data_IF_263677327825
#
_entry.id   IF_263677327825
#
_cell.length_a   1.000
_cell.length_b   1.000
_cell.length_c   1.000
_cell.angle_alpha   90.00
_cell.angle_beta   90.00
_cell.angle_gamma   90.00
#
_symmetry.space_group_name_H-M   'P 1'
#
loop_
_entity.id
_entity.type
_entity.pdbx_description
1 polymer ?
#
# COMPACT_ATOMS: atom_id res chain seq x y z
N UNK A 1 -6.59 7.55 30.53
CA UNK A 1 -5.14 7.18 30.65
C UNK A 1 -4.49 7.99 30.35
N UNK A 2 -3.65 7.76 31.49
CA UNK A 2 -2.21 8.43 31.27
C UNK A 2 -1.47 8.44 29.99
N UNK A 3 -0.51 9.16 29.56
CA UNK A 3 -0.07 9.15 28.04
C UNK A 3 1.02 8.01 27.81
N UNK A 4 1.56 7.44 29.06
CA UNK A 4 2.56 6.69 28.89
C UNK A 4 1.76 4.97 28.31
N UNK A 5 0.55 4.87 29.27
CA UNK A 5 -0.35 4.04 29.24
C UNK A 5 -0.78 3.49 28.02
N UNK A 6 -1.30 4.97 27.22
CA UNK A 6 -1.62 4.63 25.65
C UNK A 6 -0.31 4.59 24.94
N UNK A 7 0.54 5.05 25.31
CA UNK A 7 1.96 4.59 24.03
C UNK A 7 2.26 2.83 24.55
N UNK A 8 2.24 2.32 25.79
CA UNK A 8 2.31 0.94 25.86
C UNK A 8 1.26 0.05 25.38
N UNK A 9 -0.31 0.45 25.99
CA UNK A 9 -1.38 -0.16 24.96
C UNK A 9 -1.60 0.15 23.87
N UNK A 10 -0.60 0.63 22.73
CA UNK A 10 -0.73 0.50 21.08
C UNK A 10 0.74 -0.40 20.82
N UNK A 11 1.87 -0.15 21.67
CA UNK A 11 3.27 -1.11 21.55
C UNK A 11 2.54 -2.14 21.85
N UNK A 12 1.89 -2.91 22.51
CA UNK A 12 1.91 -4.00 23.40
C UNK A 12 0.66 -4.49 22.50
N UNK A 13 0.19 -3.98 21.32
CA UNK A 13 -0.61 -4.93 20.58
C UNK A 13 -0.01 -6.22 19.40
N UNK A 14 -0.86 -7.31 19.30
CA UNK A 14 -0.13 -8.19 18.76
C UNK A 14 0.73 -7.97 17.42
N UNK A 15 -0.17 -7.47 16.68
CA UNK A 15 0.32 -6.57 15.29
C UNK A 15 1.58 -6.09 15.32
N UNK A 16 1.96 -5.00 16.47
CA UNK A 16 3.22 -4.69 16.29
C UNK A 16 4.61 -5.71 17.39
N UNK A 17 3.82 -6.60 18.14
CA UNK A 17 4.95 -7.18 19.00
C UNK A 17 5.53 -8.38 17.89
N UNK A 18 4.33 -9.01 17.10
CA UNK A 18 4.66 -10.13 15.73
C UNK A 18 5.73 -9.46 14.72
N UNK A 19 5.52 -7.83 14.44
CA UNK A 19 6.43 -7.03 13.56
C UNK A 19 7.84 -7.12 14.02
N UNK A 20 7.97 -6.63 15.61
CA UNK A 20 9.18 -6.86 16.38
C UNK A 20 9.86 -7.60 16.24
N UNK A 21 9.00 -8.91 16.81
CA UNK A 21 9.40 -10.50 16.40
C UNK A 21 10.39 -10.80 14.75
N UNK A 22 9.64 -10.66 14.16
CA UNK A 22 10.40 -10.72 12.97
C UNK A 22 11.40 -9.78 12.35
N UNK A 23 11.76 -8.56 13.04
CA UNK A 23 13.26 -8.19 13.01
C UNK A 23 14.10 -9.07 14.08
N UNK A 24 13.48 -8.76 15.21
CA UNK A 24 14.76 -9.42 16.19
C UNK A 24 15.15 -10.97 15.62
N UNK A 25 14.26 -11.87 14.48
CA UNK A 25 14.83 -13.60 14.27
C UNK A 25 15.18 -12.98 12.73
N UNK A 26 15.18 -12.23 12.30
CA UNK A 26 16.33 -11.47 10.99
C UNK A 26 17.53 -10.92 11.31
N UNK A 27 17.56 -10.48 12.66
CA UNK A 27 18.68 -10.03 13.35
C UNK A 27 19.47 -11.10 13.85
N UNK A 28 18.91 -11.93 14.68
CA UNK A 28 19.44 -13.31 15.06
C UNK A 28 20.13 -14.42 14.32
N UNK A 29 19.69 -13.86 12.96
CA UNK A 29 19.73 -15.22 11.86
C UNK A 29 19.52 -16.32 11.97
N UNK A 30 18.47 -15.52 12.66
CA UNK A 30 17.08 -17.19 12.78
C UNK A 30 17.14 -17.85 11.09
N UNK A 31 16.82 -19.30 11.50
CA UNK A 31 16.61 -20.16 9.98
C UNK A 31 14.58 -19.72 9.68
N UNK A 32 14.39 -19.58 10.53
CA UNK A 32 12.63 -18.95 9.93
C UNK A 32 12.71 -17.75 8.83
N UNK A 33 11.67 -18.89 7.83
CA UNK A 33 11.49 -18.09 6.67
C UNK A 33 9.96 -18.49 6.51
N UNK A 34 9.59 -17.41 6.04
CA UNK A 34 7.53 -17.71 5.37
C UNK A 34 8.24 -18.30 4.12
N UNK A 35 7.22 -19.37 4.20
CA UNK A 35 7.14 -20.25 2.54
C UNK A 35 6.46 -19.17 1.54
N UNK A 36 7.34 -18.81 0.53
CA UNK A 36 6.99 -17.70 -0.95
C UNK A 36 5.76 -18.10 -1.22
N UNK A 37 4.78 -19.44 -1.13
CA UNK A 37 3.16 -19.45 -1.10
C UNK A 37 2.71 -18.69 -0.38
N UNK A 38 3.08 -18.68 0.84
CA UNK A 38 2.56 -18.11 1.75
C UNK A 38 2.69 -16.05 2.06
N UNK A 39 3.98 -15.79 1.12
CA UNK A 39 4.23 -14.43 1.10
C UNK A 39 3.58 -13.80 -0.24
N UNK A 40 3.23 -14.94 -1.17
CA UNK A 40 1.77 -14.54 -2.45
C UNK A 40 0.44 -14.73 -2.40
N UNK A 41 0.67 -15.37 -1.67
CA UNK A 41 -1.42 -15.55 -1.00
C UNK A 41 -1.19 -14.77 0.15
N UNK A 42 -0.70 -14.01 1.06
CA UNK A 42 -1.49 -14.00 2.11
C UNK A 42 -1.78 -11.87 2.13
N UNK A 43 -0.82 -11.30 0.80
CA UNK A 43 -1.52 -9.85 0.02
C UNK A 43 -2.83 -10.41 -0.39
N UNK A 44 -2.97 -10.89 -1.01
CA UNK A 44 -3.77 -11.61 -1.95
C UNK A 44 -5.11 -11.88 -1.04
N UNK A 45 -5.43 -12.50 -0.16
CA UNK A 45 -5.87 -12.63 0.82
C UNK A 45 -6.28 -11.42 1.72
N UNK A 46 -5.41 -10.61 2.01
CA UNK A 46 -5.92 -9.31 2.47
C UNK A 46 -6.68 -8.60 2.19
N UNK A 47 -6.11 -8.53 0.60
CA UNK A 47 -7.03 -7.30 -0.32
C UNK A 47 -7.98 -8.00 -0.39
N UNK A 48 -8.52 -8.94 -0.51
CA UNK A 48 -9.56 -9.63 -1.04
C UNK A 48 -10.86 -9.53 0.21
N UNK A 49 -9.86 -9.93 1.55
CA UNK A 49 -11.01 -9.57 2.72
C UNK A 49 -11.32 -7.92 2.74
N UNK A 50 -10.44 -6.90 2.72
CA UNK A 50 -10.64 -5.45 2.74
C UNK A 50 -11.74 -5.19 1.89
N UNK A 51 -11.66 -5.82 0.43
CA UNK A 51 -12.28 -5.58 -0.69
C UNK A 51 -14.01 -5.55 -0.17
N UNK A 52 -13.88 -7.23 0.08
CA UNK A 52 -15.28 -7.47 0.95
C UNK A 52 -15.89 -6.55 1.62
N UNK A 53 -15.21 -6.12 2.62
CA UNK A 53 -15.69 -5.42 3.59
C UNK A 53 -16.16 -3.94 3.43
N UNK A 54 -15.63 -3.34 2.85
CA UNK A 54 -15.70 -2.35 1.67
C UNK A 54 -16.58 -2.62 1.27
N UNK A 55 -17.08 -3.27 0.06
CA UNK A 55 -18.05 -3.65 -0.80
C UNK A 55 -19.83 -3.85 0.50
N UNK A 56 -19.63 -4.27 1.74
CA UNK A 56 -21.02 -4.36 2.57
C UNK A 56 -20.95 -3.25 2.82
N UNK A 57 -20.15 -2.68 3.20
CA UNK A 57 -20.34 -0.99 3.80
C UNK A 57 -20.65 -0.25 3.07
N UNK A 58 -20.30 -0.27 1.80
CA UNK A 58 -21.10 0.77 0.20
C UNK A 58 -22.36 0.69 0.42
N UNK A 59 -23.01 -0.34 0.72
CA UNK A 59 -24.19 -0.84 0.60
C UNK A 59 -25.07 -0.57 1.65
N UNK A 60 -24.30 -1.05 2.76
CA UNK A 60 -25.06 -0.34 4.04
C UNK A 60 -25.48 0.79 4.54
N UNK A 61 -24.32 1.91 3.67
CA UNK A 61 -24.02 3.17 4.21
C UNK A 61 -24.63 4.05 3.05
N UNK A 62 -25.03 3.55 1.63
CA UNK A 62 -25.01 4.46 0.36
C UNK A 62 -24.13 4.97 0.30
N UNK A 63 -23.97 5.01 -1.09
CA UNK A 63 -23.19 5.50 -1.94
C UNK A 63 -23.11 7.44 -1.85
N UNK A 64 -24.01 7.75 -1.29
CA UNK A 64 -24.42 9.69 -1.15
C UNK A 64 -23.84 10.08 0.10
N UNK A 65 -24.12 9.16 0.99
CA UNK A 65 -23.09 9.65 2.34
C UNK A 65 -21.75 9.42 2.43
N UNK A 66 -21.32 8.83 1.38
CA UNK A 66 -19.81 8.34 1.29
C UNK A 66 -18.99 9.04 0.37
N UNK A 67 -19.78 9.90 -0.57
CA UNK A 67 -19.08 10.42 -2.05
C UNK A 67 -18.34 11.35 -1.61
N UNK A 68 -18.62 12.25 -0.58
CA UNK A 68 -17.68 13.51 -0.21
C UNK A 68 -16.26 12.89 0.36
N UNK A 69 -16.82 11.94 1.59
CA UNK A 69 -15.45 11.34 2.73
C UNK A 69 -14.37 11.18 1.67
N UNK A 70 -15.40 10.34 0.59
CA UNK A 70 -14.38 9.23 -0.58
C UNK A 70 -13.41 10.49 -1.57
N UNK A 71 -14.04 11.35 -2.23
CA UNK A 71 -13.50 12.19 -2.71
C UNK A 71 -12.15 13.06 -2.42
N UNK A 72 -12.79 13.80 -1.13
CA UNK A 72 -12.00 14.41 -0.08
C UNK A 72 -10.35 13.02 0.74
N UNK A 73 -10.97 12.45 0.99
CA UNK A 73 -10.26 11.11 0.79
C UNK A 73 -8.78 10.75 0.04
N UNK A 74 -9.84 10.53 -1.66
CA UNK A 74 -8.43 10.35 -2.79
C UNK A 74 -7.85 11.82 -2.96
N UNK A 75 -8.35 13.27 -2.39
CA UNK A 75 -8.05 14.39 -2.77
C UNK A 75 -6.58 14.44 -2.19
N UNK A 76 -6.87 14.23 -0.88
CA UNK A 76 -5.81 14.00 0.49
C UNK A 76 -4.59 13.27 0.12
N UNK A 77 -4.77 11.61 0.02
CA UNK A 77 -4.01 10.66 -0.57
C UNK A 77 -2.94 11.66 -1.84
N UNK A 78 -3.39 12.12 -2.73
CA UNK A 78 -2.87 12.77 -4.03
C UNK A 78 -2.10 13.39 -3.36
N UNK A 79 -2.67 14.58 -2.52
CA UNK A 79 -1.72 15.69 -2.58
C UNK A 79 -0.65 15.83 -1.74
N UNK A 80 -0.98 14.22 -0.69
CA UNK A 80 0.71 13.96 0.08
C UNK A 80 1.18 12.99 -1.05
N UNK A 81 0.73 12.14 -1.69
CA UNK A 81 2.04 11.92 -2.74
C UNK A 81 2.04 12.62 -3.68
N UNK A 82 2.12 14.08 -3.53
CA UNK A 82 2.52 15.06 -4.70
C UNK A 82 3.92 15.69 -3.64
N UNK A 83 3.38 15.75 -2.59
CA UNK A 83 4.45 16.54 -1.23
C UNK A 83 5.07 15.93 -1.34
N UNK A 84 5.31 14.69 -0.84
CA UNK A 84 6.43 13.52 -0.57
C UNK A 84 7.10 13.51 -1.43
N UNK A 85 6.83 13.41 -2.60
CA UNK A 85 7.80 13.83 -3.90
C UNK A 85 8.37 15.06 -3.89
N UNK A 86 7.96 16.24 -3.74
CA UNK A 86 8.05 17.69 -3.17
C UNK A 86 9.37 17.24 -2.26
N UNK A 87 9.44 16.90 -0.97
CA UNK A 87 9.96 16.95 -0.15
C UNK A 87 11.52 15.86 -0.38
N UNK A 88 11.04 14.79 -0.59
CA UNK A 88 12.15 14.04 -1.34
C UNK A 88 12.83 14.03 -2.64
N UNK A 89 12.63 14.97 -3.28
CA UNK A 89 12.95 15.59 -4.56
C UNK A 89 14.16 16.68 -4.52
N UNK A 90 13.44 18.01 -3.32
CA UNK A 90 14.12 18.95 -3.35
C UNK A 90 14.85 19.06 -1.68
N UNK A 91 14.50 18.29 -0.52
CA UNK A 91 14.89 18.64 0.46
C UNK A 91 15.90 16.92 0.58
N UNK A 92 15.21 15.98 0.46
CA UNK A 92 15.86 14.59 0.18
C UNK A 92 17.24 14.20 -0.79
N UNK A 93 16.87 15.16 -1.83
CA UNK A 93 17.68 15.35 -3.40
C UNK A 93 17.94 13.86 -3.64
N UNK A 94 16.79 13.21 -3.51
CA UNK A 94 16.60 11.95 -4.22
C UNK A 94 16.75 11.86 -5.58
N UNK A 95 16.81 11.28 -6.68
CA UNK A 95 16.60 10.79 -8.17
C UNK A 95 15.07 10.88 -8.37
N UNK A 96 15.29 10.77 -9.67
CA UNK A 96 13.56 11.34 -9.75
C UNK A 96 12.37 9.68 -9.52
N UNK A 97 13.03 8.71 -10.07
CA UNK A 97 12.91 7.40 -9.73
C UNK A 97 12.29 7.15 -8.64
N UNK A 98 13.63 7.29 -7.61
CA UNK A 98 13.47 6.79 -6.02
C UNK A 98 12.13 7.89 -5.49
N UNK A 99 12.31 9.25 -5.90
CA UNK A 99 11.40 10.19 -5.48
C UNK A 99 9.90 9.80 -5.72
N UNK A 100 9.72 9.33 -7.02
CA UNK A 100 8.47 8.74 -7.17
C UNK A 100 8.16 7.54 -6.84
N UNK A 101 8.85 6.47 -6.51
CA UNK A 101 8.65 4.99 -5.85
C UNK A 101 8.61 5.68 -4.30
N UNK A 102 9.08 5.95 -3.61
CA UNK A 102 8.96 5.97 -2.22
C UNK A 102 7.91 7.28 -1.70
N UNK A 103 7.57 8.52 -2.86
CA UNK A 103 6.51 9.17 -2.66
C UNK A 103 5.37 8.55 -2.85
N UNK A 104 5.12 7.32 -3.97
CA UNK A 104 3.59 6.55 -3.83
C UNK A 104 4.15 5.56 -2.90
N UNK A 105 5.10 5.41 -2.27
CA UNK A 105 4.60 3.98 -0.77
C UNK A 105 4.22 4.80 0.08
N UNK A 106 4.43 5.84 0.31
CA UNK A 106 4.48 7.01 1.52
C UNK A 106 2.75 8.01 1.31
N UNK A 107 2.46 7.83 0.21
CA UNK A 107 0.78 8.49 0.03
C UNK A 107 -0.05 7.56 -0.03
N UNK A 108 0.10 6.41 -0.26
CA UNK A 108 -1.03 5.21 -0.02
C UNK A 108 -1.21 5.28 1.31
N UNK A 109 -2.40 4.82 1.36
CA UNK A 109 -3.32 4.23 2.39
C UNK A 109 -3.10 2.65 3.45
N UNK A 110 -2.62 2.66 4.56
CA UNK A 110 -2.47 1.02 4.74
C UNK A 110 -3.73 0.34 5.69
N UNK A 111 -4.11 -0.53 5.47
CA UNK A 111 -5.07 -1.24 6.25
C UNK A 111 -4.63 -1.51 8.14
N UNK A 112 -3.82 -1.77 7.88
CA UNK A 112 -2.98 -1.87 8.84
C UNK A 112 -3.34 -0.87 10.25
N UNK A 113 -2.87 0.24 9.38
CA UNK A 113 -2.93 1.74 10.11
C UNK A 113 -4.42 1.95 10.77
N UNK A 114 -4.91 1.92 9.40
CA UNK A 114 -6.25 2.29 9.80
C UNK A 114 -6.98 1.46 10.65
N UNK A 115 -6.83 0.04 10.75
CA UNK A 115 -7.76 -0.90 11.96
C UNK A 115 -6.93 -0.49 13.10
N UNK A 116 -6.05 0.17 13.56
CA UNK A 116 -4.70 0.43 14.41
C UNK A 116 -6.15 1.49 15.04
N UNK A 117 -5.79 2.72 14.03
CA UNK A 117 -6.69 3.82 14.30
C UNK A 117 -8.11 3.95 14.63
N UNK A 118 -8.48 2.70 14.02
CA UNK A 118 -10.33 2.57 14.51
C UNK A 118 -10.49 1.68 15.98
N UNK A 119 -9.10 0.83 16.53
CA UNK A 119 -9.15 0.20 17.33
C UNK A 119 -9.01 1.49 18.53
N UNK A 120 -7.78 2.04 18.25
CA UNK A 120 -7.67 3.84 19.22
C UNK A 120 -8.58 4.26 19.38
N UNK A 121 -9.96 4.64 18.65
CA UNK A 121 -10.75 5.61 18.58
C UNK A 121 -11.87 4.69 19.31
N UNK A 122 -12.22 3.88 19.41
CA UNK A 122 -13.36 2.88 19.79
C UNK A 122 -12.87 2.81 21.34
N UNK A 123 -11.67 2.70 21.80
CA UNK A 123 -11.01 2.33 22.76
C UNK A 123 -11.29 3.92 23.99
N UNK A 124 -11.23 4.77 23.26
CA UNK A 124 -11.50 6.25 24.00
C UNK A 124 -13.05 6.44 23.57
N UNK A 125 -14.11 5.46 23.44
CA UNK A 125 -15.49 5.87 23.18
C UNK A 125 -16.12 6.32 21.84
N UNK A 126 -15.04 6.81 20.79
CA UNK A 126 -15.16 7.17 19.42
C UNK A 126 -15.60 6.57 18.74
N UNK A 127 -17.22 6.09 18.21
CA UNK A 127 -17.55 5.51 17.19
C UNK A 127 -17.80 5.99 15.91
N UNK A 128 -16.47 5.16 14.81
CA UNK A 128 -16.31 5.34 13.58
C UNK A 128 -17.28 5.16 12.50
N UNK A 129 -17.91 5.65 11.37
CA UNK A 129 -18.71 5.64 10.97
C UNK A 129 -18.37 4.19 9.55
N UNK A 130 -18.82 3.88 9.65
CA UNK A 130 -18.65 2.17 8.91
C UNK A 130 -18.50 2.38 7.15
N UNK A 131 -18.63 3.45 6.72
CA UNK A 131 -18.05 4.04 5.50
C UNK A 131 -16.93 4.19 5.23
N UNK A 132 -16.17 4.02 6.39
CA UNK A 132 -14.56 4.31 6.80
C UNK A 132 -14.11 3.19 6.13
N UNK A 133 -14.37 2.27 6.18
CA UNK A 133 -13.80 0.93 5.72
C UNK A 133 -13.84 0.82 4.17
N UNK A 134 -15.14 0.68 3.59
CA UNK A 134 -15.55 1.40 2.44
C UNK A 134 -14.80 2.72 1.50
N UNK A 135 -13.94 3.70 2.34
CA UNK A 135 -13.12 4.85 1.65
C UNK A 135 -12.24 4.25 1.63
N UNK A 136 -11.47 3.31 2.90
CA UNK A 136 -10.33 2.44 2.62
C UNK A 136 -10.32 1.55 1.07
N UNK A 137 -11.30 1.06 1.02
CA UNK A 137 -11.17 -0.05 -0.01
C UNK A 137 -11.12 0.72 -1.32
N UNK A 138 -11.61 1.84 -1.72
CA UNK A 138 -11.20 2.35 -2.88
C UNK A 138 -10.05 3.16 -2.96
N UNK A 139 -9.56 3.67 -1.80
CA UNK A 139 -8.41 4.24 -1.44
C UNK A 139 -7.47 3.64 -2.04
N UNK A 140 -6.98 1.96 -1.57
CA UNK A 140 -5.88 1.14 -1.95
C UNK A 140 -5.43 0.78 -3.49
N UNK A 141 -6.72 0.73 -4.28
CA UNK A 141 -6.35 0.42 -5.83
C UNK A 141 -6.27 2.65 -6.89
N UNK A 142 -6.99 3.47 -5.96
CA UNK A 142 -6.15 4.76 -6.29
C UNK A 142 -5.16 4.74 -6.08
N UNK A 143 -4.16 4.30 -4.98
CA UNK A 143 -3.35 4.81 -4.34
C UNK A 143 -1.96 3.58 -4.99
N UNK A 144 -2.56 2.45 -5.50
CA UNK A 144 -2.03 1.58 -6.39
C UNK A 144 -1.81 1.72 -7.71
N UNK A 145 -3.00 1.92 -8.66
CA UNK A 145 -2.94 3.07 -10.01
C UNK A 145 -2.07 3.97 -9.90
N UNK A 146 -2.09 5.25 -8.69
CA UNK A 146 -1.12 6.53 -9.19
C UNK A 146 0.20 6.67 -8.81
N UNK A 147 0.84 4.84 -7.83
CA UNK A 147 2.34 4.14 -7.51
C UNK A 147 2.63 3.96 -8.94
N UNK A 148 1.74 2.97 -9.65
CA UNK A 148 2.14 2.41 -11.03
C UNK A 148 2.70 3.67 -11.87
N UNK A 149 1.59 4.18 -12.04
CA UNK A 149 1.62 5.62 -12.74
C UNK A 149 2.57 6.61 -13.18
N UNK A 150 2.81 7.23 -11.29
CA UNK A 150 4.26 7.83 -11.66
C UNK A 150 5.30 7.24 -12.13
N UNK A 151 5.41 5.66 -11.13
CA UNK A 151 6.65 5.27 -11.44
C UNK A 151 6.87 5.31 -12.94
N UNK A 152 5.74 4.95 -13.92
CA UNK A 152 5.99 4.35 -15.28
C UNK A 152 6.30 5.84 -16.23
N UNK A 153 5.95 6.89 -15.53
CA UNK A 153 6.60 8.45 -16.19
C UNK A 153 7.67 8.66 -15.98
N UNK A 154 8.18 8.03 -14.29
CA UNK A 154 9.62 7.91 -14.27
C UNK A 154 10.86 7.52 -14.62
N UNK A 155 10.17 6.22 -15.13
CA UNK A 155 11.12 5.18 -16.75
C UNK A 155 10.84 5.70 -17.61
N UNK A 156 9.72 5.94 -17.99
CA UNK A 156 10.03 6.83 -19.43
C UNK A 156 10.89 8.27 -19.68
N UNK A 157 10.55 8.57 -18.53
CA UNK A 157 11.55 10.08 -18.59
C UNK A 157 13.00 9.54 -18.54
N UNK A 158 13.21 8.31 -17.75
CA UNK A 158 14.79 7.83 -17.48
C UNK A 158 15.27 7.59 -19.05
N UNK A 159 14.42 6.58 -19.05
CA UNK A 159 14.92 6.26 -21.17
C UNK A 159 14.82 7.23 -22.68
N UNK A 160 13.96 8.32 -22.02
CA UNK A 160 14.37 9.51 -22.86
C UNK A 160 16.05 9.97 -22.37
N UNK A 161 16.05 10.75 -21.06
CA UNK A 161 17.39 11.39 -21.50
C UNK A 161 18.42 10.37 -21.43
N UNK A 162 18.22 8.73 -21.10
CA UNK A 162 19.32 7.88 -21.98
C UNK A 162 19.74 7.85 -22.99
N UNK A 163 18.82 7.79 -23.74
CA UNK A 163 18.62 7.61 -25.59
C UNK A 163 19.37 9.01 -25.55
N UNK A 164 19.12 10.43 -25.38
CA UNK A 164 19.93 11.83 -25.58
C UNK A 164 20.49 11.61 -25.29
N UNK A 165 21.41 11.44 -24.30
CA UNK A 165 22.78 10.56 -23.91
C UNK A 165 23.63 9.79 -25.17
N UNK A 166 22.82 9.34 -25.53
CA UNK A 166 23.64 7.67 -26.43
C UNK A 166 23.36 8.91 -28.05
N UNK A 167 24.06 9.73 -28.41
CA UNK A 167 24.18 10.17 -29.98
C UNK A 167 23.49 9.32 -30.92
N UNK A 168 22.69 10.05 -32.01
CA UNK A 168 22.39 9.46 -33.14
C UNK A 168 23.63 8.36 -33.83
N UNK A 169 23.42 7.53 -33.42
CA UNK A 169 23.98 6.13 -34.06
C UNK A 169 22.58 5.87 -35.33
N UNK A 170 23.12 5.94 -36.47
CA UNK A 170 22.83 5.57 -37.61
C UNK A 170 21.43 4.40 -37.84
N UNK A 171 20.40 4.96 -38.28
CA UNK A 171 19.01 4.52 -38.66
C UNK A 171 19.03 2.77 -39.14
N UNK A 172 20.03 2.48 -39.09
CA UNK A 172 20.28 0.67 -40.24
C UNK A 172 21.06 -0.49 -39.52
N UNK A 173 21.05 -0.58 -37.79
CA UNK A 173 21.59 -1.75 -37.19
C UNK A 173 20.74 -2.29 -36.01
N UNK A 174 19.56 -0.91 -35.54
CA UNK A 174 19.05 -0.93 -34.22
C UNK A 174 17.30 -1.81 -34.41
N UNK A 175 17.33 -2.15 -35.66
CA UNK A 175 16.07 -2.82 -35.97
C UNK A 175 16.03 -4.43 -35.56
N UNK A 176 16.70 -4.53 -34.72
CA UNK A 176 16.55 -6.23 -34.04
C UNK A 176 16.25 -6.36 -32.95
N UNK A 177 16.19 -5.25 -31.69
CA UNK A 177 15.91 -5.15 -30.31
C UNK A 177 15.07 -4.17 -29.67
N UNK A 178 14.94 -2.81 -30.43
CA UNK A 178 14.11 -1.94 -29.35
C UNK A 178 12.71 -1.69 -30.30
N UNK A 179 11.82 -2.59 -30.07
CA UNK A 179 10.18 -2.19 -30.62
C UNK A 179 10.13 -0.69 -30.02
N UNK A 180 9.17 0.30 -31.10
CA UNK A 180 8.91 1.32 -30.45
C UNK A 180 7.85 1.62 -29.37
N UNK A 181 8.26 1.28 -28.33
CA UNK A 181 6.84 1.67 -27.04
C UNK A 181 7.11 3.33 -27.07
N UNK A 182 6.21 4.00 -28.12
CA UNK A 182 5.38 5.24 -27.53
C UNK A 182 4.59 4.55 -26.36
N UNK A 183 5.50 5.07 -24.95
CA UNK A 183 4.73 4.79 -23.65
C UNK A 183 2.94 5.08 -23.88
N UNK A 184 1.87 4.58 -24.63
CA UNK A 184 0.84 4.70 -24.75
C UNK A 184 -0.05 4.86 -23.39
N UNK A 185 -0.30 5.74 -23.24
CA UNK A 185 -0.69 6.19 -21.56
C UNK A 185 -2.08 5.66 -21.47
N UNK A 186 -2.52 5.10 -22.15
CA UNK A 186 -3.68 4.06 -22.12
C UNK A 186 -3.15 2.68 -22.15
N UNK A 187 -1.57 2.36 -22.37
CA UNK A 187 -1.31 0.87 -22.07
C UNK A 187 -0.73 1.02 -20.93
N UNK A 188 -0.06 1.86 -20.22
CA UNK A 188 0.31 2.15 -18.69
C UNK A 188 -1.29 1.94 -17.64
N UNK A 189 -2.32 2.84 -18.25
CA UNK A 189 -3.65 2.87 -17.35
C UNK A 189 -4.04 1.47 -17.75
N UNK A 190 -4.35 0.62 -18.56
CA UNK A 190 -4.50 -0.65 -18.25
C UNK A 190 -3.70 -1.28 -17.93
N UNK A 191 -2.71 -1.41 -17.72
CA UNK A 191 -1.84 -3.06 -17.22
C UNK A 191 -1.75 -2.35 -15.73
N UNK A 192 -2.30 -0.67 -15.59
CA UNK A 192 -2.61 -0.46 -13.95
C UNK A 192 -3.36 -1.39 -13.30
N UNK A 193 -4.28 -1.12 -14.00
CA UNK A 193 -5.90 -1.89 -13.75
C UNK A 193 -6.10 -3.61 -13.70
N UNK A 194 -5.40 -3.56 -15.05
CA UNK A 194 -5.60 -5.27 -14.83
C UNK A 194 -4.55 -5.89 -13.87
N UNK A 195 -3.50 -5.00 -13.06
CA UNK A 195 -2.41 -5.94 -12.02
C UNK A 195 -3.46 -6.63 -11.08
N UNK A 196 -2.93 -7.65 -11.00
CA UNK A 196 -3.39 -8.90 -10.03
C UNK A 196 -4.19 -8.59 -8.87
N UNK A 197 -3.41 -7.34 -7.97
CA UNK A 197 -4.09 -7.18 -6.73
C UNK A 197 -5.15 -5.79 -6.77
N UNK A 198 -5.50 -4.96 -7.87
CA UNK A 198 -6.69 -4.12 -8.26
C UNK A 198 -7.39 -5.14 -8.73
N UNK A 199 -7.51 -6.09 -9.08
CA UNK A 199 -8.33 -7.10 -10.15
C UNK A 199 -9.44 -7.59 -8.88
N UNK A 200 -8.33 -7.76 -7.80
CA UNK A 200 -8.55 -8.36 -6.29
C UNK A 200 -9.46 -8.16 -5.64
N UNK A 201 -8.83 -7.03 -5.39
CA UNK A 201 -9.29 -6.09 -4.91
C UNK A 201 -10.74 -5.36 -5.16
N UNK A 202 -10.77 -4.73 -6.50
CA UNK A 202 -12.12 -4.18 -6.92
C UNK A 202 -12.63 -5.12 -7.39
N UNK A 203 -12.41 -6.63 -7.80
CA UNK A 203 -13.43 -7.81 -7.85
C UNK A 203 -13.72 -8.11 -6.35
N UNK A 204 -13.32 -8.03 -5.33
CA UNK A 204 -14.10 -7.86 -3.81
C UNK A 204 -14.70 -7.20 -3.29
N UNK A 205 -14.55 -5.58 -4.22
CA UNK A 205 -16.09 -4.86 -3.54
C UNK A 205 -17.24 -5.11 -3.65
N UNK A 206 -16.69 -5.18 -5.56
CA UNK A 206 -18.12 -5.70 -6.22
C UNK A 206 -18.91 -7.37 -5.82
N UNK A 207 -18.39 -8.00 -5.21
CA UNK A 207 -18.74 -9.10 -4.67
C UNK A 207 -19.05 -8.63 -3.54
N UNK A 208 -18.73 -7.99 -2.23
CA UNK A 208 -19.19 -7.58 -1.18
C UNK A 208 -20.38 -6.83 -1.29
N UNK A 209 -20.59 -6.09 -2.28
CA UNK A 209 -21.74 -5.29 -2.03
C UNK A 209 -22.75 -6.01 -3.00
N UNK A 210 -22.58 -6.86 -3.62
CA UNK A 210 -23.76 -8.22 -4.31
C UNK A 210 -24.30 -8.86 -3.45
N UNK A 211 -22.90 -9.38 -2.59
CA UNK A 211 -23.92 -10.10 -1.56
C UNK A 211 -24.45 -9.67 -0.39
N UNK A 212 -23.71 -8.64 0.45
CA UNK A 212 -23.98 -7.63 1.30
C UNK A 212 -23.67 -8.92 2.43
N UNK A 213 -24.15 -8.06 4.23
CA UNK A 213 -24.10 -8.88 5.07
C UNK A 213 -24.56 -10.22 5.21
N UNK A 214 -25.84 -10.45 4.55
CA UNK A 214 -26.08 -11.47 4.68
C UNK A 214 -25.30 -13.37 3.71
N UNK A 215 -24.75 -12.89 2.49
CA UNK A 215 -24.05 -13.66 1.58
C UNK A 215 -22.79 -13.58 2.36
N UNK A 216 -22.54 -12.47 3.25
CA UNK A 216 -20.40 -12.92 3.92
C UNK A 216 -20.82 -13.49 4.79
N UNK A 217 -22.08 -13.60 5.79
CA UNK A 217 -21.79 -14.40 6.84
C UNK A 217 -21.27 -15.73 6.60
N UNK A 218 -21.39 -16.50 5.44
CA UNK A 218 -21.18 -18.12 5.25
C UNK A 218 -19.53 -17.69 4.79
N UNK A 219 -18.68 -16.66 4.85
CA UNK A 219 -17.41 -16.52 4.51
C UNK A 219 -16.85 -15.90 5.55
N UNK A 220 -17.67 -15.41 7.00
CA UNK A 220 -16.78 -14.33 7.62
C UNK A 220 -16.27 -14.90 8.69
N UNK A 221 -16.07 -16.46 9.09
CA UNK A 221 -15.16 -17.05 9.50
C UNK A 221 -13.64 -16.63 8.72
N UNK A 222 -13.39 -16.80 7.61
CA UNK A 222 -12.49 -16.71 6.85
C UNK A 222 -12.29 -15.48 6.51
N UNK A 223 -12.70 -14.24 6.42
CA UNK A 223 -12.44 -12.62 5.93
C UNK A 223 -12.32 -12.55 7.07
N UNK A 224 -13.28 -12.53 7.72
CA UNK A 224 -13.18 -11.34 9.41
C UNK A 224 -12.63 -11.83 10.37
N UNK A 225 -13.16 -12.80 10.74
CA UNK A 225 -12.40 -13.78 11.99
C UNK A 225 -11.14 -13.49 12.06
N UNK A 226 -10.20 -14.44 11.11
CA UNK A 226 -8.79 -14.64 10.99
C UNK A 226 -8.15 -13.61 10.10
N UNK A 227 -8.97 -12.34 9.62
CA UNK A 227 -8.08 -11.37 8.95
C UNK A 227 -7.15 -10.94 9.97
N UNK A 228 -7.11 -10.72 10.87
CA UNK A 228 -6.18 -10.22 12.11
C UNK A 228 -5.43 -10.97 12.54
N UNK A 229 -5.34 -12.74 12.41
CA UNK A 229 -4.38 -14.00 12.09
C UNK A 229 -3.32 -13.88 10.77
N UNK A 230 -4.14 -13.44 9.66
CA UNK A 230 -3.55 -13.56 8.81
C UNK A 230 -2.28 -11.91 8.79
N UNK A 231 -2.99 -10.77 9.23
CA UNK A 231 -2.22 -9.92 9.30
C UNK A 231 -0.94 -10.00 10.12
N UNK A 232 -1.22 -10.76 11.59
CA UNK A 232 -0.10 -10.94 11.99
C UNK A 232 1.31 -12.10 11.31
N UNK A 233 0.86 -13.16 10.91
CA UNK A 233 1.66 -13.35 9.69
C UNK A 233 2.60 -12.95 8.85
N UNK A 234 1.67 -12.05 7.98
CA UNK A 234 1.71 -10.74 7.01
C UNK A 234 2.77 -9.75 7.90
N UNK A 235 3.05 -9.24 9.05
CA UNK A 235 3.85 -8.78 10.08
C UNK A 235 4.78 -9.07 10.00
N UNK A 236 5.17 -10.45 10.60
CA UNK A 236 6.23 -11.26 10.99
C UNK A 236 7.20 -11.19 9.45
N UNK A 237 6.72 -11.89 8.53
CA UNK A 237 6.86 -11.54 7.19
C UNK A 237 8.09 -10.18 6.71
N UNK A 238 6.90 -8.78 6.96
CA UNK A 238 7.38 -7.57 6.46
C UNK A 238 8.45 -7.00 7.83
N UNK A 239 8.18 -8.03 9.14
CA UNK A 239 9.33 -7.90 10.09
C UNK A 239 10.55 -8.21 10.04
N UNK A 240 10.80 -9.69 9.39
CA UNK A 240 11.79 -9.55 8.66
C UNK A 240 12.46 -9.58 7.72
N UNK A 241 11.79 -9.10 6.33
CA UNK A 241 12.16 -8.21 5.41
C UNK A 241 13.34 -6.89 6.23
N UNK A 242 12.67 -6.16 6.96
CA UNK A 242 12.67 -4.74 7.37
C UNK A 242 14.03 -4.86 8.54
N UNK A 243 14.11 -6.29 9.02
CA UNK A 243 15.11 -6.76 9.81
C UNK A 243 16.82 -6.78 9.01
N UNK A 244 16.10 -8.12 8.02
CA UNK A 244 17.22 -7.76 7.04
C UNK A 244 18.10 -6.85 6.14
N UNK A 245 16.97 -5.63 6.45
CA UNK A 245 17.49 -4.54 5.60
C UNK A 245 17.74 -3.46 6.30
N UNK A 246 17.72 -3.63 7.85
CA UNK A 246 18.15 -2.64 8.96
C UNK A 246 19.41 -1.03 8.57
N UNK A 247 20.46 -2.37 7.91
CA UNK A 247 21.55 -1.83 7.75
C UNK A 247 21.45 -0.84 6.83
N UNK A 248 20.33 -0.70 5.67
CA UNK A 248 20.37 0.12 4.46
C UNK A 248 19.86 1.36 4.99
N UNK A 249 19.57 1.34 5.75
CA UNK A 249 19.05 2.73 6.89
C UNK A 249 20.35 3.96 6.76
N UNK A 250 21.57 3.17 7.20
CA UNK A 250 22.34 3.93 7.29
C UNK A 250 23.51 4.40 6.29
N UNK A 251 23.23 3.75 5.05
CA UNK A 251 23.38 4.26 3.95
C UNK A 251 22.56 5.32 3.10
N UNK A 252 20.92 5.14 3.52
CA UNK A 252 20.19 6.53 2.86
C UNK A 252 19.85 7.98 4.27
N UNK A 253 20.52 8.16 5.40
CA UNK A 253 21.14 8.65 6.16
C UNK A 253 19.65 8.94 7.37
N UNK A 254 19.97 10.51 8.06
CA UNK A 254 18.96 10.22 9.25
C UNK A 254 17.51 11.18 8.50
N UNK A 255 17.71 11.82 7.37
CA UNK A 255 16.70 11.90 6.37
C UNK A 255 15.51 11.09 6.23
N UNK A 256 15.56 9.89 5.74
CA UNK A 256 14.68 9.14 5.73
C UNK A 256 14.12 8.80 6.90
N UNK A 257 15.00 8.59 7.95
CA UNK A 257 14.15 8.35 9.00
C UNK A 257 13.28 9.65 10.03
N UNK A 258 13.77 10.66 9.88
CA UNK A 258 13.29 11.93 9.94
C UNK A 258 11.75 12.27 9.07
N UNK A 259 12.09 11.78 7.46
CA UNK A 259 10.73 11.62 7.04
C UNK A 259 9.55 10.65 7.20
N UNK A 260 9.67 9.83 7.38
CA UNK A 260 9.19 8.57 7.64
C UNK A 260 8.49 8.99 9.19
N UNK A 261 8.80 10.00 9.54
CA UNK A 261 7.69 10.30 11.25
C UNK A 261 6.70 11.86 10.42
N UNK A 262 6.97 12.40 9.17
CA UNK A 262 6.47 13.23 8.96
C UNK A 262 5.06 12.95 8.27
#
# INVERSE_FOLDING_TARGET
>A
MDVLGLIQSNLLTPIVLFFIFGIIVARIKSDLKIPDAISEFLPIYLLAAIGLHGGIEMRNTGFETMLVPMLVAIGLSLLFTLNHYQILRHLGKFNLFDSYALASTYGAVGAVTFSVGLSFLKNQGVTSEGFLAAVLAVLEPVAFILAIFLTNIAVSKQIKTKKESIGEISDSEIEMGISETKTNLKQVLHESITGKAIVILLGSIIIGYMIGEEGFSSISIVFDELFTGAIVIFLIEMGIIAGQRLDDIKKVGIFLIAFSII
#
